data_IF_580977566960
#
_entry.id   IF_580977566960
#
_cell.length_a   1.000
_cell.length_b   1.000
_cell.length_c   1.000
_cell.angle_alpha   90.00
_cell.angle_beta   90.00
_cell.angle_gamma   90.00
#
_symmetry.space_group_name_H-M   'P 1'
#
loop_
_entity.id
_entity.type
_entity.pdbx_description
1 polymer ?
#
# COMPACT_ATOMS: atom_id res chain seq x y z
N UNK A 1 10.29 -31.52 -36.15
CA UNK A 1 10.61 -30.40 -34.94
C UNK A 1 11.56 -30.16 -34.35
N UNK A 2 12.66 -28.82 -34.74
CA UNK A 2 13.14 -28.41 -33.78
C UNK A 2 12.77 -28.14 -32.13
N UNK A 3 13.83 -28.63 -31.43
CA UNK A 3 14.03 -28.45 -30.05
C UNK A 3 13.24 -26.76 -29.42
N UNK A 4 13.67 -25.89 -30.32
CA UNK A 4 12.50 -24.50 -30.38
C UNK A 4 11.25 -24.37 -30.79
N UNK A 5 10.95 -25.36 -31.67
CA UNK A 5 9.47 -25.16 -32.24
C UNK A 5 9.13 -26.07 -31.50
N UNK A 6 9.28 -26.90 -30.35
CA UNK A 6 8.61 -27.83 -29.19
C UNK A 6 8.14 -26.98 -28.43
N UNK A 7 9.76 -25.90 -28.15
CA UNK A 7 9.10 -25.34 -27.01
C UNK A 7 8.36 -24.41 -27.42
N UNK A 8 8.42 -23.84 -28.78
CA UNK A 8 7.03 -22.57 -29.16
C UNK A 8 5.66 -23.30 -28.51
N UNK A 9 5.28 -24.72 -29.18
CA UNK A 9 4.09 -25.61 -29.51
C UNK A 9 3.41 -25.71 -27.78
N UNK A 10 4.55 -26.14 -26.97
CA UNK A 10 4.50 -26.00 -25.22
C UNK A 10 3.99 -25.02 -24.74
N UNK A 11 5.14 -23.37 -25.40
CA UNK A 11 4.01 -22.34 -24.61
C UNK A 11 2.88 -21.88 -24.95
N UNK A 12 2.29 -22.45 -26.32
CA UNK A 12 1.01 -21.82 -26.23
C UNK A 12 -0.02 -23.24 -25.70
N UNK A 13 0.46 -24.22 -25.56
CA UNK A 13 -0.12 -25.23 -25.04
C UNK A 13 -0.41 -24.54 -23.35
N UNK A 14 0.41 -24.31 -22.81
CA UNK A 14 0.36 -23.68 -21.45
C UNK A 14 -0.32 -22.43 -21.21
N UNK A 15 -0.32 -21.20 -22.28
CA UNK A 15 -1.45 -20.25 -22.67
C UNK A 15 -2.51 -20.62 -22.78
N UNK A 16 -3.31 -21.57 -23.18
CA UNK A 16 -4.79 -22.02 -23.93
C UNK A 16 -4.99 -22.84 -22.19
N UNK A 17 -4.10 -23.41 -21.17
CA UNK A 17 -4.53 -24.35 -20.68
C UNK A 17 -4.89 -23.17 -19.18
N UNK A 18 -4.12 -22.39 -19.24
CA UNK A 18 -5.04 -21.07 -18.60
C UNK A 18 -5.99 -20.52 -19.15
N UNK A 19 -5.74 -20.08 -20.12
CA UNK A 19 -7.20 -19.28 -20.60
C UNK A 19 -8.41 -20.28 -20.76
N UNK A 20 -8.50 -21.72 -20.96
CA UNK A 20 -9.52 -22.22 -20.87
C UNK A 20 -10.14 -22.21 -19.28
N UNK A 21 -9.21 -22.59 -18.53
CA UNK A 21 -9.25 -23.17 -17.15
C UNK A 21 -10.17 -21.46 -16.68
N UNK A 22 -9.91 -20.57 -17.20
CA UNK A 22 -10.47 -18.84 -16.45
C UNK A 22 -11.63 -18.58 -17.48
N UNK A 23 -12.03 -18.98 -18.47
CA UNK A 23 -13.19 -18.47 -19.30
C UNK A 23 -14.46 -19.49 -18.40
N UNK A 24 -13.89 -20.71 -17.92
CA UNK A 24 -15.18 -21.55 -17.30
C UNK A 24 -15.77 -21.05 -15.96
N UNK A 25 -15.12 -20.30 -15.13
CA UNK A 25 -14.84 -19.85 -13.94
C UNK A 25 -15.39 -18.42 -13.14
N UNK A 26 -15.54 -17.42 -14.42
CA UNK A 26 -15.89 -16.00 -14.56
C UNK A 26 -17.60 -16.01 -14.85
N UNK A 27 -18.63 -15.86 -13.93
CA UNK A 27 -20.13 -15.52 -14.59
C UNK A 27 -19.67 -13.93 -14.98
N UNK A 28 -20.82 -14.20 -15.94
CA UNK A 28 -20.78 -12.41 -15.59
C UNK A 28 -21.16 -11.43 -15.02
N UNK A 29 -20.83 -10.20 -14.19
CA UNK A 29 -21.34 -9.98 -13.28
C UNK A 29 -23.11 -9.93 -13.03
N UNK A 30 -23.39 -10.68 -12.17
CA UNK A 30 -25.05 -10.55 -11.66
C UNK A 30 -25.35 -9.37 -11.22
N UNK A 31 -26.09 -8.45 -10.92
CA UNK A 31 -26.29 -7.42 -9.83
C UNK A 31 -26.00 -7.49 -8.47
N UNK A 32 -25.81 -6.72 -7.84
CA UNK A 32 -25.53 -6.43 -6.55
C UNK A 32 -26.34 -6.36 -6.00
N UNK A 33 -26.96 -7.71 -5.22
CA UNK A 33 -27.67 -7.94 -4.62
C UNK A 33 -27.43 -7.39 -2.74
N UNK A 34 -27.75 -6.68 -2.61
CA UNK A 34 -27.99 -5.48 -1.23
C UNK A 34 -28.49 -6.87 0.17
N UNK A 35 -27.31 -7.04 0.90
CA UNK A 35 -27.37 -7.89 2.04
C UNK A 35 -27.40 -6.72 3.55
N UNK A 36 -28.25 -5.84 4.00
CA UNK A 36 -28.18 -5.40 5.51
C UNK A 36 -28.59 -6.69 6.11
N UNK A 37 -27.02 -6.27 6.88
CA UNK A 37 -26.79 -7.01 8.44
C UNK A 37 -26.22 -6.19 9.79
N UNK A 38 -27.30 -5.95 10.47
CA UNK A 38 -27.03 -5.10 11.88
C UNK A 38 -26.11 -5.85 12.11
N UNK A 39 -25.08 -5.28 13.20
CA UNK A 39 -24.59 -5.59 14.36
C UNK A 39 -23.89 -5.14 14.86
N UNK A 40 -24.22 -5.22 16.12
CA UNK A 40 -23.92 -4.37 17.34
C UNK A 40 -22.43 -3.29 18.05
N UNK A 41 -22.64 -2.88 19.39
CA UNK A 41 -21.92 -2.00 19.74
C UNK A 41 -20.65 -2.70 20.90
N UNK A 42 -19.68 -2.90 20.72
CA UNK A 42 -18.54 -2.95 21.39
C UNK A 42 -17.16 -3.45 20.68
N UNK A 43 -16.24 -2.71 21.52
CA UNK A 43 -14.74 -3.46 20.92
C UNK A 43 -14.52 -2.32 19.57
N UNK A 44 -13.24 -1.21 19.58
CA UNK A 44 -12.34 -0.67 18.99
C UNK A 44 -11.05 -1.75 18.32
N UNK A 45 -11.79 -2.63 17.54
CA UNK A 45 -10.39 -3.12 16.41
C UNK A 45 -10.03 -1.81 15.61
N UNK A 46 -8.27 -2.44 15.53
CA UNK A 46 -7.63 -1.28 14.62
C UNK A 46 -8.40 -1.42 13.15
N UNK A 47 -8.06 -0.51 12.01
CA UNK A 47 -8.70 -0.43 10.93
C UNK A 47 -7.54 -1.40 9.88
N UNK A 48 -8.44 -3.23 10.20
CA UNK A 48 -6.95 -3.44 9.39
C UNK A 48 -7.00 -3.55 7.99
N UNK A 49 -6.14 -2.96 7.30
CA UNK A 49 -5.73 -2.58 6.29
C UNK A 49 -6.16 -4.33 5.50
N UNK A 50 -6.76 -4.72 4.50
CA UNK A 50 -6.34 -6.41 3.86
C UNK A 50 -4.82 -6.95 3.93
N UNK A 51 -5.01 -7.39 4.65
CA UNK A 51 -3.99 -8.24 4.83
C UNK A 51 -3.72 -8.99 3.63
N UNK A 52 -2.86 -8.52 2.53
CA UNK A 52 -2.43 -9.17 1.19
C UNK A 52 -1.80 -10.29 1.82
N UNK A 53 -2.43 -11.86 1.77
CA UNK A 53 -1.98 -12.98 1.54
C UNK A 53 -0.90 -13.63 0.20
N UNK A 54 0.35 -13.66 0.78
CA UNK A 54 1.03 -14.20 -0.40
C UNK A 54 0.37 -15.34 -0.68
N UNK A 55 0.44 -16.36 -1.60
CA UNK A 55 0.38 -17.49 -1.88
C UNK A 55 -1.45 -18.05 -1.95
N UNK A 56 -2.27 -17.27 -1.90
CA UNK A 56 -3.22 -17.61 -2.33
C UNK A 56 -3.57 -18.10 -3.82
N UNK A 57 -3.41 -17.20 -4.66
CA UNK A 57 -3.23 -17.99 -6.29
C UNK A 57 -2.47 -19.20 -6.76
N UNK A 58 -1.43 -19.17 -5.95
CA UNK A 58 -1.02 -20.93 -6.32
C UNK A 58 -1.29 -22.08 -5.87
N UNK A 59 -2.24 -21.61 -4.85
CA UNK A 59 -2.64 -22.60 -3.44
C UNK A 59 -4.36 -22.76 -4.29
N UNK A 60 -4.68 -21.97 -5.34
CA UNK A 60 -6.26 -21.76 -6.07
C UNK A 60 -5.95 -22.60 -6.97
N UNK A 61 -4.64 -22.50 -8.22
CA UNK A 61 -4.87 -23.04 -8.99
C UNK A 61 -3.70 -24.27 -8.68
N UNK A 62 -3.20 -24.90 -8.08
CA UNK A 62 -3.14 -26.15 -7.44
C UNK A 62 -4.33 -27.24 -7.15
N UNK A 63 -5.11 -26.33 -6.24
CA UNK A 63 -6.43 -27.29 -5.91
C UNK A 63 -7.11 -27.47 -6.96
N UNK A 64 -7.54 -26.44 -8.08
CA UNK A 64 -8.14 -26.61 -9.36
C UNK A 64 -7.29 -27.54 -10.04
N UNK A 65 -6.25 -27.51 -10.11
CA UNK A 65 -5.44 -28.46 -11.43
C UNK A 65 -5.48 -30.06 -10.33
N UNK A 66 -5.83 -30.17 -9.25
CA UNK A 66 -5.81 -31.30 -8.41
C UNK A 66 -7.93 -31.44 -8.68
N UNK A 67 -8.38 -30.61 -9.15
CA UNK A 67 -9.69 -31.41 -8.91
C UNK A 67 -9.79 -31.30 -10.70
N UNK A 68 -8.75 -30.91 -11.34
CA UNK A 68 -9.28 -31.57 -13.50
C UNK A 68 -8.41 -32.58 -13.24
N UNK A 69 -7.64 -32.64 -12.24
CA UNK A 69 -6.61 -33.97 -12.27
C UNK A 69 -7.35 -35.19 -11.88
N UNK A 70 -7.64 -35.39 -10.94
CA UNK A 70 -8.85 -36.23 -10.23
C UNK A 70 -9.82 -36.63 -11.28
N UNK A 71 -10.45 -35.92 -11.71
CA UNK A 71 -11.51 -36.18 -12.73
C UNK A 71 -11.08 -36.70 -13.90
N UNK A 72 -10.14 -36.82 -14.76
CA UNK A 72 -9.49 -37.04 -15.37
C UNK A 72 -8.76 -38.34 -15.46
N UNK A 73 -8.17 -38.50 -14.35
CA UNK A 73 -7.44 -40.04 -13.72
C UNK A 73 -8.79 -40.99 -13.44
N UNK A 74 -8.78 -41.27 -14.72
CA UNK A 74 -9.98 -42.49 -14.84
C UNK A 74 -10.05 -43.62 -14.01
N UNK A 75 -8.61 -43.78 -13.63
CA UNK A 75 -8.16 -44.98 -12.97
C UNK A 75 -8.17 -45.18 -11.49
N UNK A 76 -7.87 -43.67 -11.22
CA UNK A 76 -7.06 -43.45 -9.78
C UNK A 76 -6.44 -43.98 -9.50
N UNK A 77 -5.27 -44.03 -10.41
CA UNK A 77 -3.69 -44.78 -9.59
C UNK A 77 -2.82 -43.42 -9.85
N UNK A 78 -3.47 -42.15 -9.27
CA UNK A 78 -2.69 -41.22 -9.10
C UNK A 78 -1.67 -40.24 -10.82
N UNK A 79 -1.75 -40.92 -11.32
CA UNK A 79 -1.34 -40.64 -12.76
C UNK A 79 -1.87 -40.79 -13.96
N UNK A 80 -1.52 -39.47 -15.19
CA UNK A 80 -2.69 -39.09 -16.21
C UNK A 80 -1.62 -40.22 -16.89
N UNK A 81 -2.57 -41.56 -17.85
CA UNK A 81 -2.04 -41.98 -19.38
C UNK A 81 -1.63 -41.16 -20.28
N UNK A 82 -1.79 -41.09 -21.17
CA UNK A 82 -1.55 -40.36 -22.37
C UNK A 82 -3.19 -40.25 -22.60
N UNK A 83 -3.85 -41.32 -22.50
CA UNK A 83 -5.32 -40.75 -22.99
C UNK A 83 -6.37 -39.93 -21.83
N UNK A 84 -5.75 -40.41 -20.62
CA UNK A 84 -6.28 -39.52 -19.80
C UNK A 84 -5.87 -38.27 -19.78
N UNK A 85 -4.66 -37.95 -20.13
CA UNK A 85 -3.81 -36.37 -20.40
C UNK A 85 -4.58 -36.03 -21.88
N UNK A 86 -4.57 -36.58 -22.70
CA UNK A 86 -5.89 -36.35 -23.86
C UNK A 86 -7.11 -35.81 -23.34
N UNK A 87 -8.00 -36.61 -22.69
CA UNK A 87 -9.14 -36.02 -22.08
C UNK A 87 -8.83 -34.80 -21.32
N UNK A 88 -8.20 -35.09 -20.73
CA UNK A 88 -7.80 -33.69 -19.25
C UNK A 88 -7.36 -32.65 -20.58
N UNK A 89 -6.66 -32.68 -21.41
CA UNK A 89 -6.54 -31.05 -22.21
C UNK A 89 -8.48 -30.79 -22.94
N UNK A 90 -8.44 -31.74 -23.74
CA UNK A 90 -10.05 -31.79 -24.31
C UNK A 90 -11.15 -31.01 -23.67
N UNK A 91 -10.73 -31.73 -21.71
CA UNK A 91 -11.74 -30.78 -21.15
C UNK A 91 -11.42 -29.07 -20.81
N UNK A 92 -10.26 -28.24 -20.99
CA UNK A 92 -9.71 -27.55 -21.06
C UNK A 92 -9.72 -27.14 -22.77
N UNK A 93 -10.68 -27.49 -23.34
CA UNK A 93 -10.65 -26.93 -25.25
C UNK A 93 -9.37 -26.54 -25.59
N UNK A 94 -8.38 -27.37 -25.63
CA UNK A 94 -6.95 -27.37 -26.37
C UNK A 94 -6.89 -28.42 -26.69
N UNK A 95 -6.31 -28.07 -27.80
CA UNK A 95 -5.80 -28.88 -29.37
C UNK A 95 -3.78 -28.66 -28.96
N UNK A 96 -3.66 -30.06 -29.10
CA UNK A 96 -2.20 -30.41 -29.08
C UNK A 96 -2.44 -31.41 -30.03
N UNK A 97 -0.86 -31.54 -30.93
CA UNK A 97 -0.63 -32.63 -31.83
C UNK A 97 -0.49 -33.82 -30.85
N UNK A 98 -0.56 -34.85 -31.38
CA UNK A 98 -0.36 -36.06 -30.51
C UNK A 98 1.48 -36.46 -30.96
N UNK A 99 1.93 -35.56 -31.30
CA UNK A 99 3.46 -35.92 -31.15
C UNK A 99 4.54 -34.77 -30.19
N UNK A 100 3.46 -33.76 -29.79
CA UNK A 100 4.07 -32.72 -28.33
C UNK A 100 3.36 -33.45 -27.03
N UNK A 101 2.10 -34.28 -27.59
CA UNK A 101 1.90 -34.58 -26.24
C UNK A 101 2.54 -35.96 -25.68
N UNK A 102 2.70 -36.83 -26.61
CA UNK A 102 4.33 -37.39 -26.52
C UNK A 102 5.28 -36.96 -25.97
N UNK A 103 5.50 -35.79 -26.60
CA UNK A 103 7.03 -35.35 -26.35
C UNK A 103 7.15 -34.20 -24.67
N UNK A 104 5.95 -33.99 -24.76
CA UNK A 104 5.50 -33.59 -23.15
C UNK A 104 5.67 -34.56 -22.15
N UNK A 105 5.08 -36.05 -22.33
CA UNK A 105 5.31 -37.07 -21.52
C UNK A 105 6.12 -37.54 -21.22
N UNK A 106 7.05 -38.02 -22.43
CA UNK A 106 8.86 -38.36 -22.56
C UNK A 106 9.13 -37.17 -21.30
N UNK A 107 9.22 -36.05 -21.64
CA UNK A 107 10.04 -35.42 -20.17
C UNK A 107 9.90 -35.16 -18.82
N UNK A 108 8.82 -36.34 -18.95
CA UNK A 108 8.22 -36.36 -17.23
C UNK A 108 9.21 -37.78 -16.97
N UNK A 109 10.07 -38.41 -16.39
CA UNK A 109 11.01 -39.03 -16.53
C UNK A 109 10.57 -40.47 -16.30
N UNK A 110 9.26 -40.71 -16.23
CA UNK A 110 8.83 -42.02 -16.05
C UNK A 110 7.60 -42.21 -16.85
N UNK A 111 6.94 -41.05 -17.75
CA UNK A 111 5.92 -41.18 -19.03
C UNK A 111 4.78 -41.44 -17.92
N UNK A 112 4.59 -40.60 -17.10
CA UNK A 112 3.71 -40.93 -15.95
C UNK A 112 3.59 -39.21 -15.75
N UNK A 113 2.38 -38.34 -16.38
CA UNK A 113 2.14 -36.91 -15.75
C UNK A 113 1.33 -37.01 -14.51
N UNK A 114 2.60 -36.20 -13.47
CA UNK A 114 2.02 -35.71 -12.03
C UNK A 114 1.35 -34.41 -11.82
N UNK A 115 0.32 -34.20 -11.36
CA UNK A 115 -0.13 -32.60 -10.67
C UNK A 115 1.64 -31.47 -10.77
N UNK A 116 2.66 -32.65 -9.64
CA UNK A 116 4.32 -31.41 -9.87
C UNK A 116 4.32 -31.66 -10.73
N UNK A 117 4.21 -32.51 -12.09
CA UNK A 117 5.34 -32.18 -13.62
C UNK A 117 4.58 -31.08 -14.10
N UNK A 118 3.12 -30.91 -14.22
CA UNK A 118 2.40 -29.95 -15.30
C UNK A 118 2.85 -28.65 -14.41
N UNK A 119 3.15 -28.42 -12.79
CA UNK A 119 3.70 -27.27 -12.26
C UNK A 119 4.64 -26.89 -12.56
N UNK A 120 5.87 -27.95 -12.28
CA UNK A 120 6.78 -27.60 -12.61
C UNK A 120 7.51 -27.24 -14.09
N UNK A 121 6.59 -27.57 -15.07
CA UNK A 121 6.41 -27.13 -16.33
C UNK A 121 6.36 -25.37 -16.65
N UNK A 122 5.02 -25.53 -16.34
CA UNK A 122 4.36 -23.98 -15.84
C UNK A 122 5.47 -22.52 -15.72
N UNK A 123 6.06 -23.30 -14.55
CA UNK A 123 7.04 -22.67 -13.90
C UNK A 123 8.78 -22.44 -14.54
N UNK A 124 8.73 -23.69 -15.73
CA UNK A 124 9.83 -24.06 -16.60
C UNK A 124 9.95 -22.79 -17.27
N UNK A 125 8.36 -22.11 -17.64
CA UNK A 125 8.30 -21.21 -19.25
C UNK A 125 9.17 -19.58 -18.55
N UNK A 126 9.39 -19.29 -17.53
CA UNK A 126 10.02 -18.14 -17.01
C UNK A 126 11.40 -18.44 -17.21
N UNK A 127 12.10 -19.57 -17.13
CA UNK A 127 13.24 -19.61 -16.31
C UNK A 127 14.34 -18.74 -17.73
N UNK A 128 14.07 -18.58 -19.34
CA UNK A 128 14.91 -17.59 -20.10
C UNK A 128 14.66 -16.13 -19.52
N UNK A 129 13.95 -16.25 -18.63
CA UNK A 129 14.26 -14.62 -18.18
C UNK A 129 14.62 -14.45 -17.30
N UNK A 130 14.98 -16.01 -15.80
CA UNK A 130 15.90 -15.58 -15.20
C UNK A 130 17.17 -15.12 -15.54
N UNK A 131 17.94 -14.19 -14.75
CA UNK A 131 18.59 -13.63 -15.19
C UNK A 131 19.16 -13.28 -16.37
N UNK A 132 18.40 -13.17 -16.91
CA UNK A 132 18.32 -12.52 -18.84
C UNK A 132 19.23 -11.19 -19.02
N UNK A 133 20.00 -11.09 -19.87
CA UNK A 133 21.29 -10.62 -20.21
C UNK A 133 21.04 -10.34 -21.63
N UNK A 134 21.07 -8.52 -21.75
CA UNK A 134 21.14 -7.72 -23.07
C UNK A 134 22.79 -7.08 -23.24
N UNK A 135 23.13 -7.15 -24.18
CA UNK A 135 24.20 -6.24 -24.02
C UNK A 135 23.84 -5.66 -25.30
N UNK A 136 24.14 -4.16 -25.04
CA UNK A 136 24.65 -3.22 -26.19
C UNK A 136 24.93 -2.64 -27.19
N UNK A 137 24.77 -2.04 -28.30
CA UNK A 137 25.62 -1.73 -29.55
C UNK A 137 27.04 -2.08 -29.39
N UNK A 138 27.87 -1.17 -27.63
CA UNK A 138 29.00 -0.93 -27.69
C UNK A 138 29.46 -2.88 -27.36
N UNK A 139 28.80 -3.59 -26.77
CA UNK A 139 28.96 -4.71 -26.36
C UNK A 139 28.84 -4.92 -24.64
N UNK A 140 28.99 -3.87 -24.23
CA UNK A 140 28.32 -3.27 -22.86
C UNK A 140 26.98 -4.45 -22.36
N UNK A 141 27.34 -4.70 -21.45
CA UNK A 141 25.82 -5.08 -20.43
C UNK A 141 25.11 -3.95 -20.20
N UNK A 142 23.82 -4.35 -20.88
CA UNK A 142 23.42 -2.68 -20.45
C UNK A 142 21.76 -3.40 -19.56
N UNK A 143 21.23 -5.01 -19.36
CA UNK A 143 20.10 -4.99 -18.90
C UNK A 143 20.13 -6.83 -18.39
N UNK A 144 20.03 -6.71 -17.14
CA UNK A 144 20.09 -7.88 -16.24
C UNK A 144 18.99 -8.15 -15.37
N UNK A 145 17.90 -8.93 -15.77
CA UNK A 145 16.97 -9.89 -15.39
C UNK A 145 17.04 -10.25 -13.74
N UNK A 146 16.15 -9.94 -12.83
CA UNK A 146 16.41 -10.79 -11.70
C UNK A 146 16.27 -12.10 -11.65
N UNK A 147 16.48 -12.60 -10.46
CA UNK A 147 16.97 -14.14 -9.79
C UNK A 147 15.49 -15.13 -9.96
N UNK A 148 14.35 -14.16 -10.05
CA UNK A 148 13.11 -14.89 -10.37
C UNK A 148 11.98 -14.14 -11.20
N UNK A 149 11.66 -14.60 -12.32
CA UNK A 149 10.53 -14.14 -12.70
C UNK A 149 8.83 -14.56 -11.89
N UNK A 150 8.14 -13.84 -11.68
CA UNK A 150 6.85 -13.71 -11.34
C UNK A 150 5.78 -14.15 -12.27
N UNK A 151 5.30 -15.21 -12.33
CA UNK A 151 4.17 -16.04 -13.38
C UNK A 151 2.93 -15.44 -12.56
N UNK A 152 2.47 -14.14 -13.46
CA UNK A 152 1.31 -13.36 -13.41
C UNK A 152 -0.01 -14.54 -14.31
N UNK A 153 -0.81 -15.03 -14.24
CA UNK A 153 -2.05 -15.64 -15.20
C UNK A 153 -2.59 -14.65 -15.01
N UNK A 154 -3.82 -14.86 -16.51
CA UNK A 154 -4.82 -13.92 -16.84
C UNK A 154 -6.02 -13.46 -15.67
N UNK A 155 -6.83 -12.70 -15.68
CA UNK A 155 -7.46 -12.83 -14.67
C UNK A 155 -8.12 -11.27 -13.68
N UNK A 156 -8.99 -11.57 -13.47
CA UNK A 156 -9.13 -10.03 -12.72
C UNK A 156 -7.68 -9.44 -11.46
N UNK A 157 -7.78 -8.76 -11.71
CA UNK A 157 -6.53 -8.38 -10.52
C UNK A 157 -6.79 -6.38 -10.27
N UNK A 158 -6.38 -6.25 -8.89
CA UNK A 158 -6.13 -4.64 -8.94
C UNK A 158 -4.97 -4.42 -9.09
N UNK A 159 -4.63 -3.16 -9.60
CA UNK A 159 -3.16 -2.80 -10.22
C UNK A 159 -2.54 -2.88 -8.77
N UNK A 160 -2.45 -2.97 -7.48
CA UNK A 160 -1.88 -3.29 -6.43
C UNK A 160 -1.29 -4.72 -6.42
N UNK A 161 -2.30 -5.77 -6.34
CA UNK A 161 -2.30 -7.40 -7.09
C UNK A 161 -1.23 -7.23 -7.85
N UNK A 162 -1.23 -6.52 -8.69
CA UNK A 162 0.47 -6.78 -9.48
C UNK A 162 1.38 -6.52 -9.32
N UNK A 163 1.35 -5.35 -8.24
CA UNK A 163 2.77 -4.85 -8.30
C UNK A 163 3.71 -5.10 -6.63
N UNK A 164 2.84 -6.06 -6.45
CA UNK A 164 3.93 -7.00 -5.02
C UNK A 164 5.15 -6.40 -5.13
N UNK A 165 5.53 -5.65 -3.79
CA UNK A 165 7.25 -6.02 -3.69
C UNK A 165 7.30 -6.32 -2.34
N UNK A 166 7.84 -7.99 -2.27
CA UNK A 166 8.07 -8.79 -1.53
C UNK A 166 9.36 -7.79 -0.34
N UNK A 167 10.10 -7.01 -0.64
CA UNK A 167 10.97 -6.86 -0.21
C UNK A 167 10.63 -5.30 0.51
N UNK A 168 9.32 -4.64 -0.04
CA UNK A 168 8.75 -3.56 0.87
C UNK A 168 7.69 -3.88 1.72
N UNK A 169 8.63 -3.27 3.28
CA UNK A 169 7.79 -3.42 4.28
C UNK A 169 6.55 -2.84 3.93
N UNK A 170 5.01 -3.64 4.66
CA UNK A 170 3.46 -3.45 4.65
C UNK A 170 3.73 -1.85 4.56
N UNK A 171 4.27 -0.65 5.17
CA UNK A 171 4.33 0.52 5.31
C UNK A 171 5.30 1.72 4.92
N UNK A 172 5.38 2.17 3.83
CA UNK A 172 6.67 2.80 3.39
C UNK A 172 6.99 4.13 4.82
N UNK A 173 8.05 4.27 5.26
CA UNK A 173 8.34 5.17 6.07
C UNK A 173 8.84 6.42 5.56
N UNK A 174 7.95 7.46 5.81
CA UNK A 174 8.90 9.00 5.41
C UNK A 174 10.14 9.30 6.29
N UNK A 175 10.87 9.67 5.54
CA UNK A 175 11.56 10.65 6.35
C UNK A 175 11.19 11.51 7.47
N UNK A 176 12.18 11.68 8.67
CA UNK A 176 11.21 11.80 10.01
C UNK A 176 12.24 12.32 10.57
N UNK A 177 11.85 13.69 11.54
CA UNK A 177 12.59 14.29 12.68
C UNK A 177 12.20 12.91 13.66
N UNK A 178 13.04 12.96 14.63
CA UNK A 178 13.38 12.49 15.60
C UNK A 178 13.54 12.46 17.10
N UNK A 179 12.28 12.61 18.00
CA UNK A 179 12.41 13.32 19.27
C UNK A 179 11.99 12.62 20.22
N UNK A 180 13.32 12.66 21.12
CA UNK A 180 13.08 11.66 22.16
C UNK A 180 12.28 12.29 23.51
N UNK A 181 11.76 11.84 24.79
CA UNK A 181 11.83 12.48 25.82
C UNK A 181 11.21 13.71 25.64
N UNK A 182 9.93 13.97 24.57
CA UNK A 182 9.37 14.82 24.43
C UNK A 182 8.32 14.97 26.00
N UNK A 183 7.66 15.92 26.10
CA UNK A 183 6.69 16.09 27.17
C UNK A 183 5.48 16.90 26.59
N UNK A 184 4.49 16.12 26.21
CA UNK A 184 3.22 17.01 26.36
C UNK A 184 2.18 17.48 27.41
N UNK A 185 1.92 18.17 27.61
CA UNK A 185 1.52 19.04 28.57
C UNK A 185 0.23 19.90 27.92
N UNK A 186 -1.24 19.25 28.09
CA UNK A 186 -2.08 19.89 27.99
C UNK A 186 -2.46 20.64 28.43
N UNK A 187 -3.55 21.94 27.74
CA UNK A 187 -3.82 23.47 28.14
C UNK A 187 -4.48 22.99 29.34
N UNK A 188 -4.68 24.15 29.85
CA UNK A 188 -5.73 24.21 31.94
C UNK A 188 -6.56 24.81 31.50
N UNK A 189 -7.64 24.53 30.50
CA UNK A 189 -8.58 24.84 30.17
C UNK A 189 -9.60 24.99 31.36
N UNK A 190 -10.27 26.32 31.28
CA UNK A 190 -10.39 27.46 30.87
C UNK A 190 -9.21 28.56 30.77
N UNK A 191 -8.36 28.19 31.70
CA UNK A 191 -7.24 29.12 32.07
C UNK A 191 -6.24 29.45 30.76
N UNK A 192 -5.89 28.53 30.22
CA UNK A 192 -5.18 28.74 28.68
C UNK A 192 -5.73 28.28 27.63
N UNK A 193 -5.45 28.65 26.25
CA UNK A 193 -6.28 28.17 25.57
C UNK A 193 -5.09 27.04 24.60
N UNK A 194 -4.00 27.13 25.31
CA UNK A 194 -3.37 26.05 24.75
C UNK A 194 -1.79 25.54 26.11
N UNK A 195 -1.08 24.13 25.72
CA UNK A 195 -0.22 23.88 26.81
C UNK A 195 0.99 23.82 26.09
N UNK A 196 1.88 23.22 26.64
CA UNK A 196 3.40 23.52 26.11
C UNK A 196 3.98 21.95 25.76
N UNK A 197 4.16 21.75 24.77
CA UNK A 197 5.06 20.65 24.16
C UNK A 197 6.79 20.69 24.35
N UNK A 198 7.22 20.19 25.45
CA UNK A 198 8.48 20.68 25.72
C UNK A 198 9.71 19.49 24.94
N UNK A 199 10.72 19.52 24.10
CA UNK A 199 11.59 18.70 23.49
C UNK A 199 12.91 19.09 24.18
N UNK A 200 13.83 17.84 24.40
CA UNK A 200 14.93 17.94 25.19
C UNK A 200 16.31 18.57 24.28
N UNK A 201 16.85 19.68 25.12
CA UNK A 201 18.16 20.85 24.83
C UNK A 201 18.64 20.43 23.16
N UNK A 202 18.86 18.92 22.69
CA UNK A 202 19.22 18.66 21.78
C UNK A 202 18.96 18.55 20.39
N UNK A 203 17.31 18.58 20.87
CA UNK A 203 16.55 18.31 19.70
C UNK A 203 16.99 19.04 18.52
N UNK A 204 16.71 18.75 17.24
CA UNK A 204 17.58 19.75 15.71
C UNK A 204 16.29 19.72 15.41
N UNK A 205 15.71 21.17 15.10
CA UNK A 205 14.54 21.63 15.20
C UNK A 205 14.05 21.35 12.54
N UNK A 206 14.77 20.92 12.42
CA UNK A 206 15.15 20.79 10.93
C UNK A 206 14.14 19.10 10.71
N UNK A 207 12.92 19.99 10.33
CA UNK A 207 11.78 18.35 10.10
C UNK A 207 12.27 18.17 8.49
N UNK A 208 12.35 16.86 7.72
CA UNK A 208 12.74 16.48 6.42
C UNK A 208 11.18 17.00 5.76
N UNK A 209 11.50 17.18 4.67
CA UNK A 209 10.47 17.67 3.41
C UNK A 209 9.88 16.11 2.80
N UNK A 210 8.92 15.78 2.71
CA UNK A 210 8.42 14.66 2.04
C UNK A 210 7.31 15.30 1.08
N UNK A 211 7.19 14.77 0.06
CA UNK A 211 5.80 14.39 -0.68
C UNK A 211 5.06 13.49 -0.49
N UNK A 212 3.69 14.30 0.17
CA UNK A 212 2.45 13.25 0.76
C UNK A 212 1.72 12.49 -0.53
N UNK A 213 2.55 11.21 -0.03
CA UNK A 213 1.50 10.01 -0.97
C UNK A 213 0.95 8.86 0.16
N UNK A 214 0.30 7.66 -0.29
CA UNK A 214 -0.60 7.43 -0.06
C UNK A 214 0.49 6.33 1.07
N UNK A 215 1.62 5.41 0.34
CA UNK A 215 2.19 5.07 1.16
C UNK A 215 3.00 5.56 2.22
N UNK A 216 3.47 6.49 2.20
CA UNK A 216 3.95 7.87 2.95
C UNK A 216 3.12 8.20 4.30
N UNK A 217 1.88 8.73 4.03
CA UNK A 217 1.23 9.12 4.69
C UNK A 217 0.02 8.18 5.75
N UNK A 218 -0.02 7.22 4.85
CA UNK A 218 -0.27 5.70 5.67
C UNK A 218 0.66 5.83 7.54
N UNK A 219 1.75 5.59 7.48
CA UNK A 219 2.53 5.85 8.13
C UNK A 219 2.22 6.53 9.78
N UNK A 220 1.39 7.77 9.31
CA UNK A 220 0.70 8.78 10.08
C UNK A 220 -0.90 8.55 10.15
N UNK A 221 -1.44 7.26 9.79
CA UNK A 221 -2.49 7.29 9.48
C UNK A 221 -3.66 7.82 8.81
N UNK A 222 -2.72 8.79 8.00
CA UNK A 222 -3.33 9.77 6.88
C UNK A 222 -3.30 9.10 5.32
N UNK A 223 -4.42 9.51 4.75
CA UNK A 223 -4.31 9.17 3.32
C UNK A 223 -4.69 9.96 2.34
N UNK A 224 -4.62 10.05 1.17
CA UNK A 224 -5.05 11.30 0.05
C UNK A 224 -6.16 10.61 -0.02
N UNK A 225 -7.39 11.20 -0.19
CA UNK A 225 -8.97 10.71 -0.40
C UNK A 225 -9.24 10.93 -2.12
N UNK A 226 -8.58 11.27 -2.81
CA UNK A 226 -8.87 11.56 -4.36
C UNK A 226 -8.27 10.67 -5.18
N UNK A 227 -7.69 9.55 -4.00
CA UNK A 227 -7.19 8.37 -5.09
C UNK A 227 -7.45 6.81 -4.28
N UNK A 228 -8.87 7.55 -3.11
CA UNK A 228 -9.18 5.85 -2.00
C UNK A 228 -10.85 6.38 -2.32
N UNK A 229 -11.32 4.63 -2.45
CA UNK A 229 -12.88 4.71 -2.37
C UNK A 229 -12.96 3.98 -0.71
N UNK A 230 -12.51 4.63 -0.10
CA UNK A 230 -12.81 4.79 1.44
C UNK A 230 -13.47 5.70 1.99
N UNK A 231 -14.52 4.46 2.71
CA UNK A 231 -15.78 5.47 3.86
C UNK A 231 -15.46 5.39 5.00
N UNK A 232 -15.57 6.87 5.47
CA UNK A 232 -15.18 7.30 6.73
C UNK A 232 -16.53 8.02 7.16
N UNK A 233 -16.62 7.36 8.87
CA UNK A 233 -17.36 7.71 9.57
C UNK A 233 -16.66 9.35 10.12
N UNK A 234 -17.16 10.54 9.86
CA UNK A 234 -17.88 11.81 11.11
C UNK A 234 -18.53 11.66 12.17
N UNK A 235 -17.77 11.57 13.11
CA UNK A 235 -18.04 11.88 14.32
C UNK A 235 -19.21 12.82 15.10
N UNK A 236 -18.65 13.82 14.09
CA UNK A 236 -18.88 15.46 14.90
C UNK A 236 -19.58 16.26 13.05
N UNK A 237 -20.07 17.47 13.26
CA UNK A 237 -20.30 18.12 12.47
C UNK A 237 -19.54 18.99 12.03
N UNK A 238 -19.60 18.95 11.07
CA UNK A 238 -17.97 19.79 10.21
C UNK A 238 -18.25 20.98 9.19
N UNK A 239 -18.08 22.09 9.15
CA UNK A 239 -17.88 22.50 8.15
C UNK A 239 -16.76 22.37 7.38
N UNK A 240 -16.74 22.57 5.50
CA UNK A 240 -15.55 22.93 5.06
C UNK A 240 -16.03 24.63 4.26
N UNK A 241 -14.44 24.90 4.51
CA UNK A 241 -14.64 26.36 4.01
C UNK A 241 -13.05 26.64 3.51
N UNK A 242 -12.44 27.25 2.63
CA UNK A 242 -11.82 28.02 1.88
C UNK A 242 -11.29 28.99 2.77
N UNK A 243 -9.82 28.67 3.32
CA UNK A 243 -9.03 29.53 4.08
C UNK A 243 -7.70 30.29 3.21
N UNK A 244 -7.50 31.23 2.99
CA UNK A 244 -6.31 31.96 2.64
C UNK A 244 -5.21 32.61 3.72
N UNK A 245 -4.16 31.79 3.88
CA UNK A 245 -2.94 32.20 4.60
C UNK A 245 -2.36 33.19 3.52
N UNK A 246 -2.24 34.72 4.10
CA UNK A 246 -1.67 35.32 3.20
C UNK A 246 -0.25 35.08 3.62
N UNK A 247 1.11 35.63 2.86
CA UNK A 247 2.24 35.98 2.62
C UNK A 247 2.94 36.31 4.07
N UNK A 248 2.12 36.74 4.95
CA UNK A 248 2.48 37.43 6.28
C UNK A 248 1.99 36.38 7.41
N UNK A 249 1.17 35.48 7.08
CA UNK A 249 0.61 34.97 7.71
C UNK A 249 1.52 34.18 9.25
N UNK A 250 2.67 33.30 8.62
CA UNK A 250 3.28 33.12 9.66
C UNK A 250 3.86 34.30 10.38
N UNK A 251 4.48 35.09 9.75
CA UNK A 251 5.43 36.66 10.98
C UNK A 251 4.35 36.94 11.17
N UNK A 252 3.42 37.44 11.05
CA UNK A 252 1.84 38.42 11.98
C UNK A 252 1.20 37.51 13.21
N UNK A 253 1.16 36.14 12.69
CA UNK A 253 0.42 35.47 13.77
C UNK A 253 0.47 34.28 14.36
N UNK A 254 1.73 33.42 13.50
CA UNK A 254 2.06 32.44 14.29
C UNK A 254 3.44 32.04 15.06
N UNK A 255 4.32 33.06 14.69
CA UNK A 255 5.10 32.98 14.94
C UNK A 255 5.05 33.16 16.68
N UNK A 256 6.38 32.78 17.59
CA UNK A 256 6.19 32.75 18.70
C UNK A 256 4.94 32.50 19.31
N UNK A 257 4.12 31.49 18.75
CA UNK A 257 2.62 30.54 18.68
C UNK A 257 2.74 29.49 18.24
N UNK A 258 4.06 28.95 17.73
CA UNK A 258 4.10 27.37 17.16
C UNK A 258 3.75 26.40 17.60
N UNK A 259 2.77 25.72 17.24
CA UNK A 259 2.37 24.54 17.73
C UNK A 259 2.20 23.01 16.98
N UNK A 260 1.54 22.21 17.74
CA UNK A 260 1.16 21.22 17.63
C UNK A 260 -0.23 21.08 17.77
N UNK A 261 -1.24 20.34 17.27
CA UNK A 261 -2.43 19.94 17.53
C UNK A 261 -3.23 19.07 17.40
N UNK A 262 -3.69 18.15 18.30
CA UNK A 262 -4.87 16.35 18.59
C UNK A 262 -5.90 17.05 18.70
N UNK A 263 -6.92 16.55 17.98
CA UNK A 263 -8.67 17.06 18.73
C UNK A 263 -9.19 15.51 18.09
N UNK A 264 -11.05 15.57 18.95
CA UNK A 264 -11.61 14.18 18.36
C UNK A 264 -12.45 14.13 16.61
N UNK A 265 -12.46 15.22 16.15
CA UNK A 265 -12.55 15.20 14.74
C UNK A 265 -11.84 15.29 13.98
N UNK A 266 -12.05 14.50 12.27
CA UNK A 266 -11.39 14.41 11.42
C UNK A 266 -11.09 15.49 10.76
N UNK A 267 -9.68 15.57 9.97
CA UNK A 267 -9.60 16.95 8.95
C UNK A 267 -9.63 16.30 7.44
N UNK A 268 -10.16 17.24 6.77
CA UNK A 268 -10.12 17.10 5.15
C UNK A 268 -9.50 18.37 4.66
N UNK A 269 -8.12 18.31 4.06
CA UNK A 269 -7.53 19.71 3.75
C UNK A 269 -7.12 19.78 2.65
N UNK A 270 -7.15 19.99 1.47
CA UNK A 270 -6.55 20.36 -0.26
C UNK A 270 -6.20 21.55 -0.46
N UNK A 271 -4.39 22.03 -1.01
CA UNK A 271 -4.29 22.69 -1.14
C UNK A 271 -4.90 23.04 -3.01
N UNK A 272 -4.69 24.78 -2.86
CA UNK A 272 -4.91 24.95 -4.38
C UNK A 272 -4.22 25.50 -5.56
N UNK A 273 -2.83 25.50 -4.69
CA UNK A 273 -1.74 25.65 -5.41
C UNK A 273 -0.70 25.04 -5.10
N UNK A 274 0.75 25.08 -5.61
CA UNK A 274 1.82 24.04 -5.75
C UNK A 274 2.87 24.33 -4.27
N UNK A 275 3.04 25.47 -4.27
CA UNK A 275 3.56 26.43 -2.76
C UNK A 275 2.46 26.64 -1.78
N UNK A 276 1.94 25.39 -1.11
CA UNK A 276 0.84 25.19 -0.47
C UNK A 276 1.68 25.43 0.90
N UNK A 277 2.63 25.57 0.95
CA UNK A 277 3.40 25.50 2.67
C UNK A 277 3.69 23.64 3.16
N UNK A 278 3.79 23.54 4.19
CA UNK A 278 3.90 22.24 4.62
C UNK A 278 2.76 22.10 5.68
N UNK A 279 2.65 20.96 5.61
CA UNK A 279 1.49 20.16 6.65
C UNK A 279 1.99 19.42 7.43
N UNK A 280 2.44 19.45 8.68
CA UNK A 280 2.73 18.29 9.62
C UNK A 280 2.52 18.00 10.34
N UNK A 281 3.31 16.51 10.43
CA UNK A 281 2.73 15.19 10.81
C UNK A 281 3.33 14.72 11.67
N UNK A 282 2.47 14.22 12.96
CA UNK A 282 2.96 13.35 14.15
C UNK A 282 2.55 12.43 14.63
N UNK A 283 3.29 11.27 14.94
CA UNK A 283 3.18 10.27 15.95
C UNK A 283 3.80 9.47 16.94
N UNK A 284 3.62 9.01 18.22
CA UNK A 284 4.54 8.61 18.94
C UNK A 284 4.61 7.35 18.65
N UNK A 285 5.87 6.70 18.25
CA UNK A 285 6.24 5.59 17.64
C UNK A 285 6.32 4.28 18.44
N UNK A 286 5.74 4.52 19.99
CA UNK A 286 5.11 3.53 21.11
C UNK A 286 4.47 4.48 21.78
N UNK A 287 3.52 3.15 22.52
CA UNK A 287 2.35 3.12 23.01
C UNK A 287 2.77 3.87 25.00
N UNK A 288 3.90 4.22 24.70
CA UNK A 288 4.74 5.05 25.68
C UNK A 288 5.03 6.61 25.96
N UNK A 289 4.61 6.76 24.55
CA UNK A 289 4.97 8.16 24.26
C UNK A 289 6.24 8.76 23.91
N UNK A 290 7.35 7.74 24.41
CA UNK A 290 8.55 8.10 24.47
C UNK A 290 9.36 8.97 23.16
N UNK A 291 8.74 8.59 22.34
CA UNK A 291 9.59 9.41 20.50
C UNK A 291 8.65 9.44 19.61
N UNK A 292 8.66 10.72 19.39
CA UNK A 292 7.56 11.73 18.40
C UNK A 292 8.58 11.90 17.46
N UNK A 293 7.83 11.57 15.86
CA UNK A 293 8.31 11.22 14.81
C UNK A 293 7.68 12.33 14.08
N UNK A 294 8.23 13.04 14.01
CA UNK A 294 7.39 14.43 13.15
C UNK A 294 8.04 14.56 11.10
N UNK A 295 7.10 14.88 10.39
CA UNK A 295 7.40 15.13 9.26
C UNK A 295 6.90 16.01 8.61
N UNK A 296 7.13 17.21 7.96
CA UNK A 296 6.87 18.00 6.92
C UNK A 296 6.49 17.46 5.69
N UNK A 297 5.17 17.64 5.00
CA UNK A 297 4.42 16.93 3.89
C UNK A 297 4.30 18.27 3.41
N UNK A 298 5.01 17.78 1.65
CA UNK A 298 4.17 19.07 0.74
C UNK A 298 3.11 17.93 0.33
N UNK A 299 2.16 18.70 0.41
CA UNK A 299 0.56 17.94 -0.22
C UNK A 299 0.57 18.54 -1.28
N UNK A 300 0.33 17.61 -2.41
CA UNK A 300 0.12 17.77 -3.73
C UNK A 300 -1.28 18.72 -4.07
N UNK A 301 -0.99 19.62 -4.75
CA UNK A 301 -2.34 20.23 -5.61
C UNK A 301 -3.54 19.26 -5.80
N UNK A 302 -4.93 20.34 -5.46
CA UNK A 302 -5.86 19.35 -5.72
C UNK A 302 -5.82 17.87 -4.96
N UNK A 303 -4.82 17.49 -4.35
CA UNK A 303 -5.20 15.74 -3.40
C UNK A 303 -4.98 16.52 -2.05
N UNK A 304 -6.69 15.88 -1.46
CA UNK A 304 -7.21 16.28 -0.56
C UNK A 304 -7.07 15.10 0.82
N UNK A 305 -5.94 15.60 1.63
CA UNK A 305 -5.56 14.40 2.64
C UNK A 305 -6.65 14.79 3.47
N UNK A 306 -7.06 13.17 4.14
CA UNK A 306 -7.22 13.04 5.39
C UNK A 306 -7.06 12.72 5.99
N UNK A 307 -7.04 13.30 7.39
CA UNK A 307 -6.82 13.13 8.60
C UNK A 307 -7.78 12.79 9.81
N UNK A 308 -7.12 11.27 10.31
CA UNK A 308 -8.36 10.73 11.19
C UNK A 308 -7.89 11.39 12.56
N UNK A 309 -9.31 11.59 13.45
CA UNK A 309 -9.15 11.81 15.03
C UNK A 309 -8.27 11.39 15.54
N UNK A 310 -7.57 12.28 16.28
CA UNK A 310 -6.37 11.97 17.12
C UNK A 310 -5.02 12.19 16.84
N UNK A 311 -4.96 12.36 15.42
CA UNK A 311 -3.51 12.39 15.04
C UNK A 311 -2.82 13.75 15.07
N UNK A 312 -1.87 13.78 15.92
CA UNK A 312 -1.01 15.22 15.43
C UNK A 312 -0.72 15.47 14.50
N UNK A 313 -0.96 17.13 14.36
CA UNK A 313 -0.86 17.99 13.02
C UNK A 313 -0.38 19.22 13.65
N UNK A 314 -0.09 19.92 12.26
CA UNK A 314 0.07 21.51 12.72
C UNK A 314 -0.25 21.75 11.41
N UNK A 315 -1.41 23.22 11.33
CA UNK A 315 -1.58 23.56 10.09
C UNK A 315 -0.87 25.21 9.88
N UNK A 316 0.16 25.38 10.83
CA UNK A 316 0.79 26.61 11.24
C UNK A 316 1.80 27.26 10.30
N UNK A 317 2.31 26.29 9.09
CA UNK A 317 3.42 26.67 8.16
C UNK A 317 2.67 26.77 6.75
N UNK A 318 1.35 26.44 6.39
CA UNK A 318 0.47 26.64 5.59
C UNK A 318 0.61 27.81 4.98
N UNK A 319 0.46 27.91 3.38
CA UNK A 319 0.76 29.18 2.49
C UNK A 319 -0.42 29.44 1.57
N UNK A 320 -0.79 30.48 1.13
CA UNK A 320 -2.18 30.44 -0.02
C UNK A 320 -3.59 29.54 0.22
N UNK A 321 -4.45 29.34 -0.40
CA UNK A 321 -5.61 28.90 -0.40
C UNK A 321 -5.57 27.33 0.11
N UNK A 322 -6.16 27.11 1.20
CA UNK A 322 -6.78 25.71 1.53
C UNK A 322 -8.21 25.45 1.89
N UNK A 323 -8.86 24.64 1.29
CA UNK A 323 -10.12 23.94 1.57
C UNK A 323 -9.85 23.38 2.78
N UNK A 324 -10.16 23.51 4.01
CA UNK A 324 -9.90 22.99 5.41
C UNK A 324 -11.83 22.28 5.90
N UNK A 325 -11.26 21.35 6.26
CA UNK A 325 -12.65 20.69 7.54
C UNK A 325 -12.40 21.18 8.80
N UNK A 326 -13.54 21.83 9.15
CA UNK A 326 -13.43 22.19 11.09
C UNK A 326 -14.53 21.69 11.56
N UNK A 327 -14.41 21.47 12.70
CA UNK A 327 -15.31 21.15 13.93
C UNK A 327 -15.61 22.23 14.88
N UNK A 328 -16.30 23.10 15.64
CA UNK A 328 -16.13 23.17 16.86
C UNK A 328 -16.98 22.63 17.54
N UNK A 329 -17.19 21.00 17.07
CA UNK A 329 -18.25 20.22 18.77
C UNK A 329 -17.00 19.83 19.59
N UNK A 330 -15.66 20.07 19.58
CA UNK A 330 -14.43 19.54 20.78
C UNK A 330 -13.41 20.47 20.65
N UNK A 331 -12.73 20.48 21.70
CA UNK A 331 -12.02 21.43 22.60
C UNK A 331 -10.76 21.07 21.22
N UNK A 332 -9.88 21.59 21.31
CA UNK A 332 -8.29 21.44 20.53
C UNK A 332 -7.23 21.75 21.09
N UNK A 333 -6.84 20.31 21.61
CA UNK A 333 -5.13 20.15 22.41
C UNK A 333 -4.33 20.89 21.49
N UNK A 334 -4.25 22.07 21.48
CA UNK A 334 -3.03 23.12 21.19
C UNK A 334 -1.96 22.96 21.97
N UNK A 335 -0.87 22.27 21.96
CA UNK A 335 0.57 23.02 22.68
C UNK A 335 1.94 23.62 21.81
N UNK A 336 2.15 24.90 22.54
CA UNK A 336 3.39 25.34 22.24
C UNK A 336 4.71 24.39 22.05
N UNK A 337 5.24 24.88 21.41
CA UNK A 337 7.12 24.03 20.82
C UNK A 337 7.98 25.25 21.84
N UNK A 338 8.59 24.25 22.79
CA UNK A 338 9.44 24.55 23.45
C UNK A 338 10.35 23.31 23.60
N UNK A 339 11.90 24.43 24.16
CA UNK A 339 13.19 23.81 23.76
C UNK A 339 13.48 24.08 25.77
N UNK A 340 13.60 22.46 26.06
CA UNK A 340 14.56 22.58 26.95
C UNK A 340 16.03 23.46 27.25
N UNK A 341 16.08 24.15 28.38
CA UNK A 341 17.91 24.82 28.37
C UNK A 341 18.60 24.28 29.98
N UNK A 342 19.95 24.18 29.95
CA UNK A 342 20.49 24.32 30.81
C UNK A 342 20.57 24.18 32.16
N UNK A 343 19.85 25.84 32.37
CA UNK A 343 19.40 26.20 33.39
C UNK A 343 17.75 26.31 33.91
N UNK A 344 17.26 25.40 33.29
CA UNK A 344 15.85 24.55 33.81
C UNK A 344 14.80 25.49 33.08
N UNK A 345 15.27 26.48 32.42
CA UNK A 345 14.38 27.29 31.39
C UNK A 345 13.84 26.80 30.47
N UNK A 346 12.46 27.46 29.67
CA UNK A 346 12.36 26.75 27.95
C UNK A 346 12.41 27.97 27.08
N UNK A 347 12.85 28.07 26.07
CA UNK A 347 13.07 28.95 25.00
C UNK A 347 11.56 28.44 24.03
N UNK A 348 11.23 28.99 23.41
CA UNK A 348 9.97 28.68 22.53
C UNK A 348 10.85 29.10 20.83
N UNK A 349 10.58 27.81 20.29
CA UNK A 349 11.19 27.80 18.92
C UNK A 349 10.54 27.71 17.78
N UNK A 350 11.21 27.15 16.52
CA UNK A 350 10.19 26.97 15.36
C UNK A 350 10.98 26.02 14.52
N UNK A 351 10.13 25.28 14.03
CA UNK A 351 10.19 24.37 12.41
C UNK A 351 11.27 24.51 11.68
N UNK A 352 12.36 24.39 11.37
CA UNK A 352 13.10 24.32 10.09
C UNK A 352 13.26 23.51 9.32
N UNK A 353 13.35 23.82 7.84
CA UNK A 353 13.02 22.41 6.62
C UNK A 353 13.90 22.32 6.05
N UNK A 354 13.85 20.72 5.35
CA UNK A 354 15.38 20.46 4.76
C UNK A 354 14.93 19.31 4.24
N UNK A 355 15.28 19.49 2.70
CA UNK A 355 15.24 18.43 1.55
C UNK A 355 16.20 16.74 1.86
#
# INVERSE_FOLDING_TARGET
MSPADMVGNLMDLAQKLIDSTLEKVLPPPKDSVTVFQHFDKSHSEPCLVPQCAPDQNLSAVRQKLEVVFLESDANGDGFMTLQEFEFFLSKLNIKMSHQDLIAFLKADKEGKCEVGGITQFINKRWEKFDNLKRDGKTGKLVMVGGVEAKNVLPGEYSLVDLITWSDIEPQIKPKYAKASNVRWTSSAYPKSTSGSLLFPKDFDPHLPIEIGTNDKLAYYGCCLANESQMKVSLLHRCGLQDFTYNDNYYSDYVKGREGLEMHEFAHLDCPFQEDSGFFILGKFSDNRNKELHLTAFKIPTRHTLYVPPLTIHSNDYLKGTWRTMLSDATQINHVLLELARYDGETDKFSFDFTN
#
